data_IF_216863121795
#
_entry.id   IF_216863121795
#
_cell.length_a   1.000
_cell.length_b   1.000
_cell.length_c   1.000
_cell.angle_alpha   90.00
_cell.angle_beta   90.00
_cell.angle_gamma   90.00
#
_symmetry.space_group_name_H-M   'P 1'
#
loop_
_entity.id
_entity.type
_entity.pdbx_description
1 polymer ?
#
# COMPACT_ATOMS: atom_id res chain seq x y z
N UNK A 1 2.88 -24.42 2.19
CA UNK A 1 2.81 -23.44 1.70
C UNK A 1 2.81 -21.90 2.84
N UNK A 2 3.42 -21.37 1.74
CA UNK A 2 3.69 -20.07 2.24
C UNK A 2 2.60 -19.27 2.44
N UNK A 3 2.13 -19.49 3.34
CA UNK A 3 0.97 -18.16 3.10
C UNK A 3 1.22 -17.10 3.74
N UNK A 4 2.78 -16.79 4.15
CA UNK A 4 3.07 -15.41 4.24
C UNK A 4 3.56 -14.88 3.31
N UNK A 5 3.33 -15.30 2.47
CA UNK A 5 4.17 -14.45 1.26
C UNK A 5 3.61 -13.44 0.94
N UNK A 6 3.78 -12.77 0.46
CA UNK A 6 2.95 -11.65 -0.39
C UNK A 6 2.22 -12.39 -1.51
N UNK A 7 2.61 -13.85 -2.22
CA UNK A 7 1.85 -14.06 -3.41
C UNK A 7 0.46 -14.29 -3.27
N UNK A 8 -0.33 -13.94 -1.91
CA UNK A 8 -1.46 -13.79 -1.73
C UNK A 8 -2.50 -12.92 -2.41
N UNK A 9 -1.37 -11.79 -2.07
CA UNK A 9 -1.88 -10.42 -3.32
C UNK A 9 -2.45 -10.63 -4.08
N UNK A 10 -3.74 -9.69 -4.12
CA UNK A 10 -4.27 -9.74 -5.61
C UNK A 10 -3.42 -8.85 -6.71
N UNK A 11 -3.16 -9.36 -7.90
CA UNK A 11 -2.35 -8.53 -8.74
C UNK A 11 -2.54 -7.05 -8.98
N UNK A 12 -3.61 -6.80 -8.74
CA UNK A 12 -4.00 -5.21 -8.42
C UNK A 12 -3.43 -4.69 -7.23
N UNK A 13 -3.33 -5.11 -6.29
CA UNK A 13 -2.81 -4.86 -4.92
C UNK A 13 -1.47 -4.68 -5.38
N UNK A 14 -0.56 -5.60 -5.94
CA UNK A 14 1.02 -5.58 -6.26
C UNK A 14 1.59 -4.76 -7.45
N UNK A 15 0.58 -4.28 -8.17
CA UNK A 15 0.42 -3.91 -9.09
C UNK A 15 0.57 -2.04 -8.41
N UNK A 16 -0.36 -1.45 -7.54
CA UNK A 16 -0.64 -0.42 -6.66
C UNK A 16 0.89 -0.23 -5.79
N UNK A 17 1.43 -1.07 -5.26
CA UNK A 17 2.48 -1.31 -4.45
C UNK A 17 3.79 -0.61 -5.44
N UNK A 18 3.88 -1.03 -6.88
CA UNK A 18 5.08 -1.07 -7.88
C UNK A 18 5.11 0.34 -7.93
N UNK A 19 3.78 0.84 -8.47
CA UNK A 19 3.61 2.15 -9.11
C UNK A 19 3.38 3.04 -7.79
N UNK A 20 3.46 2.70 -6.76
CA UNK A 20 3.53 3.55 -5.56
C UNK A 20 5.27 3.61 -5.31
N UNK A 21 5.69 2.51 -5.33
CA UNK A 21 7.36 2.61 -5.35
C UNK A 21 8.25 3.53 -6.87
N UNK A 22 7.30 3.11 -7.74
CA UNK A 22 8.38 3.84 -8.76
C UNK A 22 7.81 5.23 -8.52
N UNK A 23 6.99 5.75 -8.22
CA UNK A 23 6.47 7.21 -7.95
C UNK A 23 7.75 7.97 -6.94
N UNK A 24 7.83 7.40 -6.07
CA UNK A 24 8.77 7.38 -4.88
C UNK A 24 10.08 7.17 -5.05
N UNK A 25 10.54 6.65 -5.95
CA UNK A 25 12.15 6.62 -6.79
C UNK A 25 12.23 7.70 -7.49
N UNK A 26 10.91 8.25 -8.49
CA UNK A 26 11.09 9.40 -9.45
C UNK A 26 11.02 10.68 -8.46
N UNK A 27 10.67 10.78 -7.14
CA UNK A 27 10.79 12.18 -6.55
C UNK A 27 9.07 12.78 -6.87
N UNK A 28 8.61 11.60 -7.33
CA UNK A 28 6.86 12.38 -7.89
C UNK A 28 6.00 11.85 -6.63
N UNK A 29 6.36 12.47 -5.55
CA UNK A 29 5.40 12.17 -4.37
C UNK A 29 3.87 12.15 -4.06
N UNK A 30 3.61 13.45 -5.08
CA UNK A 30 2.14 13.41 -5.31
C UNK A 30 1.44 12.38 -5.38
N UNK A 31 2.26 11.37 -6.76
CA UNK A 31 1.97 10.33 -7.32
C UNK A 31 2.22 8.95 -6.83
N UNK A 32 2.92 9.00 -5.35
CA UNK A 32 2.80 8.11 -4.39
C UNK A 32 2.13 7.92 -3.58
N UNK A 33 1.04 8.86 -3.38
CA UNK A 33 0.52 9.24 -1.98
C UNK A 33 -1.02 8.39 -3.16
N UNK A 34 -0.98 7.36 -2.11
CA UNK A 34 -2.47 6.86 -2.34
C UNK A 34 -3.78 7.87 -1.73
N UNK A 35 -4.61 8.30 -2.64
CA UNK A 35 -5.92 9.32 -2.43
C UNK A 35 -7.11 8.20 -1.82
N UNK A 36 -8.07 8.40 -1.23
CA UNK A 36 -9.03 7.88 -0.85
C UNK A 36 -10.46 9.05 -0.67
N UNK A 37 -11.59 9.21 -1.28
CA UNK A 37 -12.31 9.77 -1.22
C UNK A 37 -13.76 9.05 -0.90
N UNK A 38 -13.89 8.58 0.07
CA UNK A 38 -14.93 7.15 0.32
C UNK A 38 -14.58 6.13 -0.45
N UNK A 39 -15.48 5.42 -1.58
CA UNK A 39 -15.40 4.64 -2.37
C UNK A 39 -14.32 4.63 -3.36
N UNK A 40 -14.07 6.21 -4.28
CA UNK A 40 -13.01 6.40 -4.73
C UNK A 40 -11.71 6.40 -4.69
N UNK A 41 -10.72 5.97 -4.93
CA UNK A 41 -9.16 5.60 -4.92
C UNK A 41 -8.47 6.54 -5.82
N UNK A 42 -7.21 6.87 -5.64
CA UNK A 42 -6.46 7.34 -7.13
C UNK A 42 -5.35 7.53 -6.44
N UNK A 43 -4.05 7.03 -7.50
CA UNK A 43 -2.98 7.08 -7.37
C UNK A 43 -2.47 7.89 -8.46
N UNK A 44 -2.24 9.24 -8.08
CA UNK A 44 -1.89 9.93 -8.65
C UNK A 44 -2.74 10.20 -9.88
N UNK A 45 -3.54 10.11 -11.22
CA UNK A 45 -4.39 10.18 -12.13
C UNK A 45 -5.41 8.31 -12.77
N UNK A 46 -4.69 7.69 -11.66
CA UNK A 46 -4.97 6.34 -11.73
C UNK A 46 -5.83 5.76 -10.88
N UNK A 47 -7.18 5.45 -11.34
CA UNK A 47 -7.86 5.08 -10.28
C UNK A 47 -7.94 3.77 -9.70
N UNK A 48 -8.07 3.21 -8.37
CA UNK A 48 -7.87 2.07 -8.28
C UNK A 48 -9.05 2.03 -6.87
N UNK A 49 -9.38 0.36 -6.91
CA UNK A 49 -10.41 0.27 -6.11
C UNK A 49 -10.04 0.13 -4.65
N UNK A 50 -11.37 0.50 -4.27
CA UNK A 50 -11.48 0.73 -2.75
C UNK A 50 -11.02 -0.87 -1.90
N UNK A 51 -11.70 -1.85 -2.69
CA UNK A 51 -10.90 -2.43 -1.82
C UNK A 51 -9.48 -2.87 -2.07
N UNK A 52 -8.75 -2.93 -2.94
CA UNK A 52 -6.89 -2.90 -2.80
C UNK A 52 -6.99 -2.10 -1.94
N UNK A 53 -7.06 -1.04 -1.46
CA UNK A 53 -6.68 -0.48 -0.20
C UNK A 53 -6.72 -1.09 0.35
N UNK A 54 -8.03 -1.76 1.05
CA UNK A 54 -8.36 -2.16 2.48
C UNK A 54 -7.51 -3.31 2.09
N UNK A 55 -7.21 -4.30 1.19
CA UNK A 55 -6.07 -5.09 1.10
C UNK A 55 -4.80 -4.94 1.74
N UNK A 56 -4.57 -4.00 1.33
CA UNK A 56 -2.84 -3.02 1.41
C UNK A 56 -2.73 -2.60 3.08
N UNK A 57 -4.05 -2.19 3.74
CA UNK A 57 -4.33 -1.97 4.96
C UNK A 57 -4.29 -2.78 5.64
N UNK A 58 -5.24 -4.06 5.73
CA UNK A 58 -5.17 -5.60 6.38
C UNK A 58 -3.48 -5.85 6.29
N UNK A 59 -2.88 -5.79 5.12
CA UNK A 59 -1.55 -6.00 4.81
C UNK A 59 -0.37 -5.71 6.23
N UNK A 60 -0.72 -4.15 6.32
CA UNK A 60 0.03 -3.41 6.80
C UNK A 60 1.36 -2.72 5.64
N UNK A 61 0.94 -2.79 4.30
CA UNK A 61 1.72 -1.79 3.73
C UNK A 61 1.70 -0.95 3.49
N UNK A 62 1.10 0.03 4.22
CA UNK A 62 0.74 1.55 3.95
C UNK A 62 0.29 2.03 5.26
N UNK A 63 0.72 3.45 5.26
CA UNK A 63 0.46 3.82 6.53
C UNK A 63 -0.58 5.47 6.42
N UNK A 64 -1.32 5.44 6.90
CA UNK A 64 -2.23 6.68 6.94
C UNK A 64 -1.26 8.33 6.90
N UNK A 65 -1.58 9.02 5.98
CA UNK A 65 -0.87 10.74 6.63
C UNK A 65 -2.11 11.40 6.32
N UNK A 66 -3.08 10.91 6.41
CA UNK A 66 -3.80 12.06 6.31
C UNK A 66 -3.95 13.35 7.25
N UNK A 67 -4.39 14.32 7.48
CA UNK A 67 -4.16 15.47 8.10
C UNK A 67 -5.31 15.58 8.89
N UNK A 68 -5.35 14.74 9.83
CA UNK A 68 -6.52 15.11 10.65
C UNK A 68 -7.87 14.93 10.29
N UNK A 69 -8.35 13.98 9.27
CA UNK A 69 -9.38 13.59 8.69
C UNK A 69 -10.82 14.63 8.43
N UNK A 70 -9.61 15.86 8.11
CA UNK A 70 -10.65 16.14 7.32
C UNK A 70 -10.25 16.20 5.48
N UNK A 71 -11.49 16.02 5.01
CA UNK A 71 -11.07 15.63 3.60
C UNK A 71 -11.04 14.28 3.10
N UNK A 72 -9.95 13.49 1.87
CA UNK A 72 -9.93 12.72 1.66
C UNK A 72 -8.90 12.04 2.65
N UNK A 73 -9.16 10.86 1.98
CA UNK A 73 -7.64 9.93 3.16
C UNK A 73 -7.00 9.99 2.34
N UNK A 74 -5.08 9.99 2.64
CA UNK A 74 -3.94 9.75 2.45
C UNK A 74 -3.34 8.52 3.00
N UNK A 75 -2.74 8.16 2.16
CA UNK A 75 -1.80 6.68 2.63
C UNK A 75 -0.21 6.60 1.39
N UNK A 76 0.44 6.41 2.70
CA UNK A 76 1.77 6.29 1.56
C UNK A 76 2.24 4.97 2.30
N UNK A 77 4.06 4.44 1.24
CA UNK A 77 4.43 3.15 1.50
C UNK A 77 4.98 3.13 2.92
N UNK A 78 4.87 2.40 3.67
CA UNK A 78 5.54 2.23 4.92
C UNK A 78 6.73 1.41 4.40
N UNK A 79 7.96 1.03 5.28
CA UNK A 79 8.98 0.21 5.11
C UNK A 79 8.60 -1.35 4.50
N UNK A 80 7.72 -2.01 5.51
CA UNK A 80 7.21 -3.19 4.31
C UNK A 80 6.59 -2.97 2.81
N UNK A 81 5.57 -2.23 3.21
CA UNK A 81 5.26 -1.74 1.71
C UNK A 81 6.39 -1.67 0.73
N UNK A 82 7.49 -1.09 0.89
CA UNK A 82 8.47 -0.63 -0.22
C UNK A 82 9.43 -1.84 -0.47
N UNK A 83 9.61 -2.52 0.72
CA UNK A 83 10.02 -3.91 0.36
C UNK A 83 9.28 -4.99 -0.68
N UNK A 84 8.15 -4.63 0.18
CA UNK A 84 7.35 -5.85 -1.13
C UNK A 84 7.10 -5.25 -2.34
N UNK A 85 6.87 -4.04 -2.65
CA UNK A 85 6.83 -3.62 -3.78
C UNK A 85 8.10 -3.72 -4.87
N UNK A 86 9.61 -3.51 -3.83
CA UNK A 86 10.65 -3.66 -4.85
C UNK A 86 10.72 -5.86 -5.42
N UNK A 87 10.38 -6.16 -4.24
CA UNK A 87 10.47 -8.06 -4.22
C UNK A 87 9.28 -8.35 -3.78
N UNK A 88 8.62 -9.01 -4.86
CA UNK A 88 7.27 -9.01 -4.89
C UNK A 88 7.37 -10.85 -4.12
N UNK A 89 8.63 -11.06 -3.84
CA UNK A 89 8.50 -12.28 -2.94
C UNK A 89 9.24 -12.68 -1.36
N UNK A 90 9.02 -11.09 -1.08
CA UNK A 90 9.01 -10.54 0.42
C UNK A 90 8.10 -10.65 1.41
N UNK A 91 8.26 -11.85 2.58
CA UNK A 91 7.36 -11.99 3.29
C UNK A 91 7.61 -10.71 4.65
N UNK A 92 6.15 -10.97 4.64
CA UNK A 92 5.81 -9.82 5.83
C UNK A 92 6.34 -10.43 7.18
N UNK A 93 6.91 -10.07 8.21
CA UNK A 93 7.28 -10.53 9.23
C UNK A 93 5.87 -10.50 10.20
N UNK A 94 5.35 -11.51 10.46
CA UNK A 94 3.80 -11.81 10.61
C UNK A 94 4.59 -12.08 12.34
N UNK A 95 5.21 -12.43 12.60
CA UNK A 95 5.72 -13.37 13.94
C UNK A 95 6.13 -11.47 14.62
N UNK A 96 6.66 -10.98 14.35
CA UNK A 96 7.31 -9.74 15.07
C UNK A 96 6.17 -8.84 15.00
N UNK A 97 5.88 -8.11 13.97
CA UNK A 97 4.83 -6.82 14.35
C UNK A 97 3.64 -7.16 15.17
N UNK A 98 2.83 -8.29 14.24
CA UNK A 98 1.14 -8.38 14.47
C UNK A 98 1.63 -9.37 16.18
N UNK A 99 1.81 -10.16 16.08
CA UNK A 99 1.63 -10.28 17.33
C UNK A 99 2.01 -9.53 18.65
N UNK A 100 2.69 -8.55 18.67
CA UNK A 100 2.78 -8.25 19.80
C UNK A 100 2.13 -7.25 19.42
N UNK A 101 1.57 -6.49 18.91
CA UNK A 101 0.53 -5.44 18.85
C UNK A 101 -0.46 -5.86 19.50
#
# INVERSE_FOLDING_TARGET
>A
MNLNSLSHLSAAAQRVLARMLEAEQAEQFDDAELVCDGRQCWIGLEQTARTVVNELLREVLIRDTSDGGKGAERYTLNEDGRRAAADPSYKVPELYGRERT
#
